data_IF_714199110249
#
_entry.id   IF_714199110249
#
_cell.length_a   1.000
_cell.length_b   1.000
_cell.length_c   1.000
_cell.angle_alpha   90.00
_cell.angle_beta   90.00
_cell.angle_gamma   90.00
#
_symmetry.space_group_name_H-M   'P 1'
#
loop_
_entity.id
_entity.type
_entity.pdbx_description
1 polymer ?
#
# COMPACT_ATOMS: atom_id res chain seq x y z
N UNK A 1 -28.47 10.52 10.51
CA UNK A 1 -28.20 9.04 9.94
C UNK A 1 -26.75 8.62 9.64
N UNK A 2 -26.47 7.25 10.23
CA UNK A 2 -24.94 6.78 10.03
C UNK A 2 -25.42 6.16 9.15
N UNK A 3 -24.31 6.16 8.08
CA UNK A 3 -24.36 5.13 6.67
C UNK A 3 -24.20 3.97 7.33
N UNK A 4 -25.09 2.74 6.96
CA UNK A 4 -24.91 1.68 6.73
C UNK A 4 -23.75 0.85 6.11
N UNK A 5 -23.10 0.02 6.80
CA UNK A 5 -21.54 -0.02 6.63
C UNK A 5 -21.69 -1.58 6.38
N UNK A 6 -21.41 -2.46 5.43
CA UNK A 6 -20.93 -3.38 5.32
C UNK A 6 -20.46 -4.08 6.59
N UNK A 7 -20.90 -5.30 7.21
CA UNK A 7 -20.40 -5.69 8.70
C UNK A 7 -18.77 -6.11 8.32
N UNK A 8 -18.51 -7.06 7.37
CA UNK A 8 -17.45 -7.16 7.32
C UNK A 8 -16.05 -6.13 6.87
N UNK A 9 -16.58 -5.10 6.64
CA UNK A 9 -15.76 -3.93 6.60
C UNK A 9 -15.32 -3.32 7.99
N UNK A 10 -16.62 -3.21 8.68
CA UNK A 10 -16.80 -2.91 10.20
C UNK A 10 -15.85 -3.62 10.87
N UNK A 11 -15.82 -4.91 10.68
CA UNK A 11 -14.89 -6.19 11.64
C UNK A 11 -13.31 -5.56 11.29
N UNK A 12 -13.51 -5.40 9.83
CA UNK A 12 -11.91 -5.14 9.42
C UNK A 12 -11.26 -3.83 9.82
N UNK A 13 -12.08 -2.76 9.95
CA UNK A 13 -11.57 -1.40 10.39
C UNK A 13 -11.08 -1.71 12.07
N UNK A 14 -11.84 -2.34 12.57
CA UNK A 14 -11.60 -2.92 14.18
C UNK A 14 -10.88 -3.59 14.82
N UNK A 15 -10.01 -3.98 13.31
CA UNK A 15 -8.77 -5.38 13.68
C UNK A 15 -9.05 -6.75 14.39
N UNK A 16 -10.24 -6.61 14.08
CA UNK A 16 -10.80 -8.14 14.43
C UNK A 16 -10.41 -9.06 13.24
N UNK A 17 -10.66 -9.10 11.74
CA UNK A 17 -10.18 -9.66 11.18
C UNK A 17 -10.22 -9.18 9.57
N UNK A 18 -8.80 -9.39 8.46
CA UNK A 18 -8.85 -9.21 7.17
C UNK A 18 -10.46 -9.30 6.71
N UNK A 19 -11.01 -8.24 5.73
CA UNK A 19 -12.30 -8.80 5.45
C UNK A 19 -12.74 -9.46 4.56
N UNK A 20 -12.27 -10.88 4.08
CA UNK A 20 -12.34 -12.10 3.52
C UNK A 20 -12.31 -12.87 5.42
N UNK A 21 -11.24 -12.95 5.59
CA UNK A 21 -11.36 -13.60 7.13
C UNK A 21 -12.75 -13.08 8.11
N UNK A 22 -13.21 -12.27 8.02
CA UNK A 22 -14.62 -11.49 8.64
C UNK A 22 -16.07 -12.15 7.73
N UNK A 23 -15.62 -12.35 6.37
CA UNK A 23 -16.64 -12.58 5.71
C UNK A 23 -16.56 -14.06 6.32
N UNK A 24 -15.65 -14.86 6.95
CA UNK A 24 -15.83 -16.39 6.94
C UNK A 24 -16.31 -16.30 8.11
N UNK A 25 -16.10 -15.54 9.32
CA UNK A 25 -16.63 -15.54 10.79
C UNK A 25 -17.57 -15.64 10.53
N UNK A 26 -18.22 -14.04 9.78
CA UNK A 26 -19.77 -14.05 9.80
C UNK A 26 -20.51 -15.60 8.77
N UNK A 27 -19.77 -16.16 7.95
CA UNK A 27 -20.89 -17.62 7.40
C UNK A 27 -20.75 -18.53 8.69
N UNK A 28 -19.96 -18.23 9.32
CA UNK A 28 -19.70 -19.13 10.25
C UNK A 28 -20.25 -19.35 11.95
N UNK A 29 -21.33 -18.14 11.90
CA UNK A 29 -21.90 -17.76 12.64
C UNK A 29 -21.43 -17.18 14.27
N UNK A 30 -20.17 -16.64 13.97
CA UNK A 30 -19.02 -15.82 14.88
C UNK A 30 -19.59 -14.57 15.76
N UNK A 31 -20.36 -14.43 14.46
CA UNK A 31 -21.08 -12.66 14.75
C UNK A 31 -22.37 -12.47 14.89
N UNK A 32 -22.83 -11.81 16.18
CA UNK A 32 -24.31 -11.09 16.53
C UNK A 32 -24.15 -9.67 16.22
N UNK A 33 -25.53 -10.01 15.75
CA UNK A 33 -25.91 -8.02 15.49
C UNK A 33 -27.49 -7.60 16.43
N UNK A 34 -27.13 -7.21 17.81
CA UNK A 34 -28.68 -7.01 18.30
C UNK A 34 -28.81 -8.10 18.68
N UNK A 35 -27.70 -9.13 19.18
CA UNK A 35 -28.34 -10.47 19.89
C UNK A 35 -28.60 -11.21 18.79
N UNK A 36 -28.65 -11.25 17.57
CA UNK A 36 -29.25 -12.35 16.87
C UNK A 36 -27.94 -12.72 15.58
N UNK A 37 -27.88 -13.75 15.72
CA UNK A 37 -26.68 -14.31 14.94
C UNK A 37 -27.05 -14.10 13.35
N UNK A 38 -25.93 -14.07 12.85
CA UNK A 38 -25.74 -12.87 11.41
C UNK A 38 -24.76 -14.29 10.59
N UNK A 39 -25.66 -14.66 9.44
CA UNK A 39 -24.39 -16.05 8.74
C UNK A 39 -24.51 -15.36 7.28
N UNK A 40 -25.53 -14.20 7.37
CA UNK A 40 -25.36 -13.75 5.62
C UNK A 40 -24.46 -12.79 5.54
N UNK A 41 -23.97 -12.80 4.25
CA UNK A 41 -22.82 -12.24 3.76
C UNK A 41 -23.38 -10.92 3.01
N UNK A 42 -23.01 -9.76 2.90
CA UNK A 42 -23.38 -8.19 2.77
C UNK A 42 -24.18 -7.46 3.90
N UNK A 43 -24.54 -8.24 4.97
CA UNK A 43 -25.15 -7.44 5.60
C UNK A 43 -24.53 -6.30 5.96
N UNK A 44 -25.13 -5.34 6.17
CA UNK A 44 -25.44 -3.97 6.77
C UNK A 44 -25.53 -3.24 7.99
N UNK A 45 -24.68 -2.42 8.90
CA UNK A 45 -25.06 -2.09 10.68
C UNK A 45 -24.88 -0.67 10.32
N UNK A 46 -25.28 -0.05 11.17
CA UNK A 46 -25.06 1.16 11.67
C UNK A 46 -24.04 0.64 12.94
N UNK A 47 -22.75 1.73 12.80
CA UNK A 47 -22.27 1.16 14.25
C UNK A 47 -22.37 2.04 15.16
N UNK A 48 -23.57 3.59 15.07
CA UNK A 48 -23.97 4.20 15.98
C UNK A 48 -24.79 3.88 16.56
N UNK A 49 -25.75 2.66 16.47
CA UNK A 49 -26.79 2.26 16.87
C UNK A 49 -26.81 0.88 17.10
N UNK A 50 -26.47 -0.02 16.07
CA UNK A 50 -26.16 -1.53 16.16
C UNK A 50 -25.66 -2.45 17.53
N UNK A 51 -25.71 -2.56 18.47
CA UNK A 51 -24.89 -3.42 18.63
C UNK A 51 -23.79 -4.83 18.30
N UNK A 52 -23.03 -4.79 17.69
CA UNK A 52 -22.14 -5.99 17.02
C UNK A 52 -20.93 -6.63 17.85
N UNK A 53 -21.39 -8.01 18.17
CA UNK A 53 -20.71 -9.17 18.87
C UNK A 53 -19.94 -9.85 17.69
N UNK A 54 -18.65 -10.15 18.56
CA UNK A 54 -17.76 -11.05 17.80
C UNK A 54 -17.44 -11.80 18.96
N UNK A 55 -17.45 -13.36 18.40
CA UNK A 55 -17.23 -14.30 19.75
C UNK A 55 -17.95 -14.26 21.22
N UNK A 56 -19.18 -13.14 20.84
CA UNK A 56 -19.74 -12.92 22.49
C UNK A 56 -19.56 -11.33 23.27
N UNK A 57 -18.39 -11.08 22.48
CA UNK A 57 -17.81 -9.92 22.74
C UNK A 57 -18.26 -8.97 21.95
N UNK A 58 -18.31 -7.68 22.88
CA UNK A 58 -19.00 -6.14 22.35
C UNK A 58 -18.11 -5.94 21.28
N UNK A 59 -18.17 -5.19 20.16
CA UNK A 59 -17.10 -4.32 19.54
C UNK A 59 -17.34 -2.88 20.56
N UNK A 60 -15.97 -2.58 20.97
CA UNK A 60 -15.70 -0.84 21.51
C UNK A 60 -15.90 -0.16 20.02
N UNK A 61 -15.68 1.32 21.01
CA UNK A 61 -15.45 2.08 19.96
C UNK A 61 -14.67 2.10 18.69
N UNK A 62 -14.70 2.83 17.74
CA UNK A 62 -13.96 2.78 16.60
C UNK A 62 -12.78 3.34 16.76
N UNK A 63 -11.54 2.27 16.15
CA UNK A 63 -10.47 2.87 16.42
C UNK A 63 -9.95 4.77 16.02
N UNK A 64 -9.30 4.69 16.34
CA UNK A 64 -8.85 6.44 15.90
C UNK A 64 -8.14 6.09 14.70
N UNK A 65 -8.26 7.04 12.85
CA UNK A 65 -7.92 6.72 12.33
C UNK A 65 -6.53 7.14 12.20
N UNK A 66 -5.07 6.28 12.03
CA UNK A 66 -3.82 6.52 11.40
C UNK A 66 -3.71 6.06 10.32
N UNK A 67 -2.16 7.66 9.98
CA UNK A 67 -2.20 7.85 8.98
C UNK A 67 -0.51 7.52 8.91
N UNK A 68 0.27 6.55 8.46
CA UNK A 68 1.25 6.36 8.98
C UNK A 68 2.40 6.20 7.45
N UNK A 69 3.34 7.02 7.61
CA UNK A 69 4.88 6.90 6.78
C UNK A 69 5.56 6.23 7.38
N UNK A 70 5.95 5.21 6.76
CA UNK A 70 6.83 4.07 7.15
C UNK A 70 8.42 3.64 5.95
N UNK A 71 9.29 3.85 6.53
CA UNK A 71 10.59 3.31 5.56
C UNK A 71 10.60 2.09 6.00
N UNK A 72 9.94 1.28 4.77
CA UNK A 72 10.07 -0.25 4.49
C UNK A 72 11.74 -0.41 4.11
N UNK A 73 12.49 -1.60 5.37
CA UNK A 73 13.79 -1.79 4.83
C UNK A 73 13.52 -3.24 3.98
N UNK A 74 14.51 -3.43 3.23
CA UNK A 74 14.62 -4.50 2.42
C UNK A 74 14.91 -5.63 3.20
N UNK A 75 14.09 -6.84 2.51
CA UNK A 75 13.83 -8.27 3.87
C UNK A 75 12.65 -8.07 4.84
N UNK A 76 11.72 -7.27 4.43
CA UNK A 76 10.63 -7.33 5.27
C UNK A 76 9.33 -7.06 4.02
N UNK A 77 8.57 -7.89 4.82
CA UNK A 77 6.93 -8.15 3.94
C UNK A 77 5.72 -7.08 3.90
N UNK A 78 5.50 -6.75 3.23
CA UNK A 78 3.94 -5.86 2.60
C UNK A 78 2.97 -6.35 3.00
N UNK A 79 3.10 -7.19 4.21
CA UNK A 79 1.51 -8.12 4.44
C UNK A 79 1.01 -7.86 5.55
N UNK A 80 -0.30 -7.97 6.09
CA UNK A 80 -0.56 -8.20 7.10
C UNK A 80 -0.55 -9.07 8.09
N UNK A 81 -0.66 -9.98 7.33
CA UNK A 81 0.36 -11.80 7.69
C UNK A 81 1.02 -12.45 7.09
N UNK A 82 1.93 -13.09 7.46
CA UNK A 82 2.76 -14.16 6.82
C UNK A 82 2.66 -15.41 7.65
N UNK A 83 1.96 -16.77 6.95
CA UNK A 83 1.95 -17.49 7.48
C UNK A 83 3.06 -18.50 7.72
N UNK A 84 4.19 -18.11 7.18
CA UNK A 84 5.52 -18.75 7.60
C UNK A 84 6.54 -17.64 8.26
N UNK A 85 5.92 -16.96 9.41
CA UNK A 85 6.37 -16.57 10.51
C UNK A 85 7.51 -15.12 9.94
N UNK A 86 7.58 -14.83 8.47
CA UNK A 86 8.63 -13.80 8.29
C UNK A 86 8.27 -12.11 8.67
N UNK A 87 9.28 -11.49 9.12
CA UNK A 87 9.24 -10.09 9.09
C UNK A 87 7.80 -9.34 8.29
N UNK A 88 7.38 -8.66 8.96
CA UNK A 88 6.19 -8.22 8.38
C UNK A 88 5.95 -6.85 8.23
N UNK A 89 6.04 -5.34 7.69
CA UNK A 89 6.24 -3.97 8.08
C UNK A 89 5.36 -3.56 9.04
N UNK A 90 4.40 -4.16 9.91
CA UNK A 90 3.76 -4.65 10.71
C UNK A 90 4.67 -3.94 12.01
N UNK A 91 5.19 -4.90 12.08
CA UNK A 91 6.61 -5.57 13.30
C UNK A 91 7.31 -4.44 13.40
N UNK A 92 7.52 -3.18 12.34
CA UNK A 92 7.89 -2.08 12.60
C UNK A 92 7.76 -1.03 13.44
N UNK A 93 6.36 -1.18 13.64
CA UNK A 93 5.26 -0.12 14.65
C UNK A 93 5.38 -0.51 15.85
N UNK A 94 4.48 0.65 16.62
CA UNK A 94 4.62 0.27 18.45
C UNK A 94 3.37 -0.83 18.40
N UNK A 95 3.75 -1.45 19.42
CA UNK A 95 2.92 -2.59 19.94
C UNK A 95 1.42 -2.02 20.18
N UNK A 96 1.26 -1.04 20.89
CA UNK A 96 0.17 -0.73 20.86
C UNK A 96 -0.95 -0.44 19.63
N UNK A 97 -0.31 -0.41 18.11
CA UNK A 97 -0.72 -0.03 17.06
C UNK A 97 -0.97 -1.09 16.12
N UNK A 98 -0.23 -2.54 16.53
CA UNK A 98 -0.46 -3.94 15.76
C UNK A 98 -1.76 -4.34 16.02
N UNK A 99 -2.25 -4.38 17.60
CA UNK A 99 -3.09 -4.90 17.87
C UNK A 99 -4.57 -4.41 17.71
N UNK A 100 -5.64 -4.57 16.92
CA UNK A 100 -7.25 -3.72 17.68
C UNK A 100 -6.94 -2.35 16.55
N UNK A 101 -6.22 -1.85 15.96
CA UNK A 101 -6.30 -0.77 15.24
C UNK A 101 -6.60 -1.16 13.65
N UNK A 102 -6.64 -2.64 13.40
CA UNK A 102 -6.89 -2.70 11.86
C UNK A 102 -6.15 -2.00 10.32
N UNK A 103 -4.58 -1.74 11.28
CA UNK A 103 -3.50 -1.02 10.52
C UNK A 103 -3.10 -2.23 9.20
N UNK A 104 -3.10 -1.43 8.26
CA UNK A 104 -3.04 -2.40 6.85
C UNK A 104 -1.86 -1.45 5.88
N UNK A 105 -0.88 -2.20 4.95
CA UNK A 105 -0.14 -1.94 4.07
C UNK A 105 -0.90 -0.54 3.12
N UNK A 106 -0.79 0.11 2.71
CA UNK A 106 -1.29 0.72 1.71
C UNK A 106 -0.71 1.06 0.59
N UNK A 107 -0.91 -0.01 -0.27
CA UNK A 107 -0.23 -0.75 -1.18
C UNK A 107 1.11 -1.41 -1.12
N UNK A 108 1.73 -1.96 -2.19
CA UNK A 108 2.90 -2.84 -1.57
C UNK A 108 4.00 -2.76 -1.76
N UNK A 109 5.48 -2.68 -1.28
CA UNK A 109 6.76 -3.27 -2.06
C UNK A 109 7.46 -3.90 -2.18
N UNK A 110 7.42 -4.83 -2.86
CA UNK A 110 8.66 -6.08 -2.92
C UNK A 110 9.41 -6.40 -1.44
N UNK A 111 9.71 -7.15 -1.33
CA UNK A 111 10.76 -7.79 -0.21
C UNK A 111 12.28 -7.01 -0.35
N UNK A 112 12.34 -7.79 -1.89
CA UNK A 112 14.02 -6.92 -2.24
C UNK A 112 13.87 -5.61 -2.32
N UNK A 113 12.40 -4.56 -1.86
CA UNK A 113 12.82 -3.19 -2.55
C UNK A 113 12.62 -2.23 -1.21
N UNK A 114 13.17 -1.42 -0.97
CA UNK A 114 13.02 -0.39 0.45
C UNK A 114 12.30 1.18 0.31
N UNK A 115 11.87 1.70 0.88
CA UNK A 115 11.49 2.93 0.73
C UNK A 115 10.54 3.41 1.49
N UNK A 116 9.42 4.23 0.93
CA UNK A 116 8.13 5.01 1.47
C UNK A 116 7.06 3.84 1.58
N UNK A 117 6.62 3.55 1.96
CA UNK A 117 5.05 2.90 2.56
C UNK A 117 4.07 3.70 3.08
N UNK A 118 3.18 3.49 3.42
CA UNK A 118 2.11 4.04 3.77
C UNK A 118 1.42 3.18 4.76
N UNK A 119 0.85 3.31 5.55
CA UNK A 119 0.06 2.11 6.64
C UNK A 119 -0.61 2.71 7.58
N UNK A 120 -2.37 2.35 7.23
CA UNK A 120 -3.56 2.84 7.93
C UNK A 120 -4.58 2.10 7.83
N UNK A 121 -5.29 2.67 8.79
CA UNK A 121 -6.87 1.41 8.98
C UNK A 121 -7.98 2.62 8.42
N UNK A 122 -7.73 3.48 7.66
CA UNK A 122 -8.65 3.70 6.69
C UNK A 122 -8.46 3.19 5.19
N UNK A 123 -9.84 2.52 4.81
CA UNK A 123 -10.08 1.68 4.10
C UNK A 123 -10.19 2.55 2.33
N UNK A 124 -11.19 4.04 2.77
CA UNK A 124 -11.28 4.28 2.03
C UNK A 124 -9.76 5.57 1.53
N UNK A 125 -9.38 5.75 2.49
CA UNK A 125 -8.28 6.29 2.11
C UNK A 125 -6.91 4.97 1.27
N UNK A 126 -6.77 4.40 1.88
CA UNK A 126 -6.20 2.70 0.82
C UNK A 126 -7.05 2.71 -0.62
N UNK A 127 -7.88 3.17 -0.78
CA UNK A 127 -8.82 2.57 -1.74
C UNK A 127 -8.57 3.47 -2.93
N UNK A 128 -8.66 5.18 -2.21
CA UNK A 128 -8.08 6.10 -3.07
C UNK A 128 -6.71 6.19 -3.72
N UNK A 129 -5.69 5.71 -2.66
CA UNK A 129 -4.40 5.53 -2.89
C UNK A 129 -3.99 4.59 -3.93
N UNK A 130 -4.61 3.28 -3.78
CA UNK A 130 -4.12 2.12 -4.58
C UNK A 130 -4.61 2.02 -6.06
N UNK A 131 -5.95 2.17 -6.09
CA UNK A 131 -6.41 1.77 -7.20
C UNK A 131 -5.86 2.10 -8.62
N UNK A 132 -5.98 2.06 -9.22
CA UNK A 132 -4.74 2.16 -11.13
C UNK A 132 -5.88 3.49 -11.10
N UNK A 133 -6.56 3.38 -10.86
CA UNK A 133 -7.86 4.73 -11.79
C UNK A 133 -7.44 5.90 -11.23
N UNK A 134 -6.68 5.98 -9.98
CA UNK A 134 -6.31 7.17 -9.37
C UNK A 134 -4.67 7.65 -9.53
N UNK A 135 -4.15 6.70 -10.61
CA UNK A 135 -3.16 7.41 -11.18
C UNK A 135 -2.15 7.95 -10.47
N UNK A 136 -1.57 7.60 -8.61
CA UNK A 136 -1.15 8.27 -8.06
C UNK A 136 0.13 8.04 -8.08
N UNK A 137 1.15 9.07 -8.56
CA UNK A 137 2.86 8.95 -8.70
C UNK A 137 3.58 8.46 -7.67
N UNK A 138 4.01 7.66 -8.14
CA UNK A 138 5.50 6.86 -7.20
C UNK A 138 6.70 7.10 -7.73
N UNK A 139 7.68 7.91 -7.00
CA UNK A 139 9.30 8.03 -7.24
C UNK A 139 9.82 7.30 -6.56
N UNK A 140 10.74 7.17 -7.72
CA UNK A 140 12.13 5.56 -7.19
C UNK A 140 13.65 6.08 -7.53
N UNK A 141 14.54 5.92 -6.70
CA UNK A 141 15.49 5.82 -7.27
C UNK A 141 15.95 4.16 -7.44
N UNK A 142 16.51 3.46 -9.12
CA UNK A 142 17.03 2.38 -9.03
C UNK A 142 18.47 2.43 -10.02
N UNK A 143 18.68 1.33 -9.29
CA UNK A 143 20.05 1.18 -9.92
C UNK A 143 20.07 -0.27 -10.69
N UNK A 144 20.46 0.53 -11.89
CA UNK A 144 20.20 -1.03 -12.95
C UNK A 144 21.77 -1.02 -13.66
N UNK A 145 22.09 -2.48 -13.83
CA UNK A 145 23.34 -2.92 -14.36
C UNK A 145 23.97 -2.39 -15.46
N UNK A 146 24.72 -1.91 -15.97
CA UNK A 146 25.47 -1.00 -17.11
C UNK A 146 24.75 0.51 -17.51
N UNK A 147 24.82 0.83 -18.82
CA UNK A 147 24.53 2.30 -18.96
C UNK A 147 23.72 2.21 -20.32
N UNK A 148 22.23 2.29 -19.81
CA UNK A 148 21.31 2.33 -20.98
C UNK A 148 21.53 3.30 -21.70
N UNK A 149 21.28 3.21 -22.99
CA UNK A 149 21.64 4.36 -24.44
C UNK A 149 20.52 4.99 -23.89
N UNK A 150 20.48 6.35 -24.62
CA UNK A 150 19.59 6.92 -24.85
C UNK A 150 18.30 6.46 -25.16
N UNK A 151 18.15 5.72 -26.50
CA UNK A 151 17.10 4.66 -27.10
C UNK A 151 16.19 3.76 -26.28
N UNK A 152 17.08 3.30 -25.68
CA UNK A 152 16.92 2.17 -24.34
C UNK A 152 15.71 3.01 -23.75
N UNK A 153 16.23 4.41 -22.80
CA UNK A 153 15.41 5.01 -21.87
C UNK A 153 14.17 5.02 -22.80
N UNK A 154 14.39 6.11 -24.02
CA UNK A 154 13.40 6.59 -24.99
C UNK A 154 12.44 5.28 -25.13
N UNK A 155 12.82 3.99 -25.07
CA UNK A 155 11.62 2.74 -24.64
C UNK A 155 11.15 2.89 -23.43
N UNK A 156 11.95 3.29 -22.65
CA UNK A 156 11.15 2.78 -21.09
C UNK A 156 10.17 4.35 -20.73
N UNK A 157 10.28 5.20 -21.15
CA UNK A 157 9.27 6.11 -21.21
C UNK A 157 8.40 5.79 -21.82
N UNK A 158 8.48 5.75 -23.23
CA UNK A 158 7.22 5.40 -24.15
C UNK A 158 6.19 4.34 -23.65
N UNK A 159 6.85 3.63 -22.47
CA UNK A 159 6.14 2.44 -22.23
C UNK A 159 6.79 1.30 -22.88
N UNK A 160 6.89 0.09 -22.32
CA UNK A 160 7.23 -1.34 -23.25
C UNK A 160 6.01 -2.54 -22.87
N UNK A 161 5.34 -3.48 -23.91
CA UNK A 161 4.65 -4.38 -23.47
C UNK A 161 5.36 -5.62 -22.57
N UNK A 162 4.82 -5.37 -21.43
CA UNK A 162 4.74 -6.43 -20.30
C UNK A 162 3.43 -7.05 -20.38
N UNK A 163 3.94 -8.64 -19.64
CA UNK A 163 2.68 -9.72 -19.63
C UNK A 163 1.74 -9.26 -20.98
N UNK A 164 1.72 -9.00 -22.29
CA UNK A 164 0.68 -9.07 -22.95
C UNK A 164 0.05 -7.57 -22.95
N UNK A 165 0.52 -6.45 -22.04
CA UNK A 165 -0.22 -5.29 -21.73
C UNK A 165 0.81 -4.27 -22.20
N UNK A 166 0.75 -3.04 -23.35
CA UNK A 166 2.03 -2.27 -22.85
C UNK A 166 1.48 -1.39 -21.25
N UNK A 167 2.29 -0.92 -20.68
CA UNK A 167 2.83 0.24 -19.88
C UNK A 167 2.36 1.15 -20.21
N UNK A 168 2.06 2.05 -19.55
CA UNK A 168 1.65 3.54 -19.21
C UNK A 168 2.91 3.98 -19.70
N UNK A 169 3.10 5.12 -20.56
CA UNK A 169 4.08 5.90 -20.36
C UNK A 169 4.99 6.37 -19.00
N UNK A 170 6.43 6.79 -18.40
CA UNK A 170 6.88 6.83 -17.23
C UNK A 170 7.97 7.93 -17.40
N UNK A 171 7.87 8.48 -16.47
CA UNK A 171 8.97 9.54 -16.10
C UNK A 171 10.47 9.13 -15.94
N UNK A 172 11.44 9.07 -16.85
CA UNK A 172 12.69 8.51 -16.74
C UNK A 172 14.33 8.60 -16.85
N UNK A 173 14.78 8.93 -15.66
CA UNK A 173 15.77 10.54 -15.43
C UNK A 173 16.96 9.68 -15.22
N UNK A 174 18.33 10.13 -15.66
CA UNK A 174 19.25 9.68 -15.70
C UNK A 174 19.90 10.69 -14.18
N UNK A 175 20.81 9.84 -13.20
CA UNK A 175 20.86 10.71 -12.53
C UNK A 175 22.73 10.89 -12.32
N UNK A 176 23.12 9.27 -12.11
CA UNK A 176 24.54 9.12 -12.09
C UNK A 176 24.56 8.25 -13.02
N UNK A 177 26.11 7.96 -13.73
CA UNK A 177 26.56 6.85 -14.18
C UNK A 177 28.18 6.42 -13.69
N UNK A 178 27.93 5.21 -13.06
CA UNK A 178 28.95 4.31 -12.01
C UNK A 178 29.88 4.00 -13.81
N UNK A 179 30.89 3.22 -13.68
CA UNK A 179 31.50 2.25 -14.42
C UNK A 179 30.34 1.11 -15.37
N UNK A 180 29.72 0.58 -13.81
CA UNK A 180 29.06 -1.06 -13.93
C UNK A 180 27.63 -1.27 -13.60
N UNK A 181 27.22 0.57 -12.97
CA UNK A 181 25.66 0.29 -13.05
C UNK A 181 25.40 1.87 -13.61
N UNK A 182 23.88 2.05 -13.45
CA UNK A 182 23.46 3.73 -13.72
C UNK A 182 22.25 4.06 -12.94
N UNK A 183 22.31 4.92 -12.30
CA UNK A 183 21.22 5.36 -11.29
C UNK A 183 20.35 6.42 -11.92
N UNK A 184 18.81 6.06 -12.02
CA UNK A 184 17.86 6.24 -12.50
C UNK A 184 16.86 7.10 -11.77
N UNK A 185 16.13 7.73 -12.01
CA UNK A 185 15.19 8.16 -11.49
C UNK A 185 13.88 7.87 -11.87
N UNK A 186 12.82 7.27 -11.80
CA UNK A 186 11.66 6.60 -12.46
C UNK A 186 10.48 6.61 -11.46
N UNK A 187 9.00 7.40 -12.31
CA UNK A 187 8.14 8.38 -12.13
C UNK A 187 7.20 7.30 -12.76
N UNK A 188 6.38 6.51 -11.70
CA UNK A 188 5.37 5.73 -12.06
C UNK A 188 3.98 5.73 -11.52
N UNK A 189 2.65 5.84 -12.17
CA UNK A 189 1.40 5.86 -11.80
C UNK A 189 0.61 4.91 -11.93
N UNK A 190 1.20 3.58 -12.58
CA UNK A 190 0.45 2.33 -12.55
C UNK A 190 1.63 1.75 -11.51
N UNK A 191 1.06 0.27 -10.95
CA UNK A 191 1.32 -0.31 -9.78
C UNK A 191 1.81 -1.77 -10.52
N UNK A 192 1.70 -2.26 -11.24
CA UNK A 192 2.07 -3.48 -11.77
C UNK A 192 2.79 -4.38 -11.17
N UNK A 193 2.62 -5.54 -10.55
CA UNK A 193 3.75 -6.63 -10.24
C UNK A 193 5.13 -6.46 -10.64
N UNK A 194 6.28 -5.98 -9.81
CA UNK A 194 7.38 -5.82 -9.94
C UNK A 194 7.91 -4.97 -11.25
N UNK A 195 7.10 -4.50 -11.60
CA UNK A 195 6.75 -3.68 -13.01
C UNK A 195 8.04 -3.12 -13.21
N UNK A 196 9.25 -2.38 -12.70
CA UNK A 196 10.29 -1.70 -12.70
C UNK A 196 11.23 -2.87 -13.21
N UNK A 197 11.36 -3.92 -12.53
CA UNK A 197 12.05 -4.97 -12.65
C UNK A 197 11.97 -5.37 -13.63
N UNK A 198 11.03 -5.83 -13.74
CA UNK A 198 10.60 -6.76 -15.36
C UNK A 198 11.00 -5.71 -16.55
N UNK A 199 10.58 -4.36 -16.45
CA UNK A 199 10.42 -3.51 -17.87
C UNK A 199 12.50 -3.01 -17.56
N UNK A 200 13.01 -2.82 -16.62
CA UNK A 200 14.30 -3.09 -17.00
C UNK A 200 15.27 -4.58 -17.25
N UNK A 201 14.69 -5.64 -17.12
CA UNK A 201 15.19 -6.81 -17.74
C UNK A 201 14.95 -6.88 -18.87
N UNK A 202 13.44 -6.95 -19.36
CA UNK A 202 13.25 -6.94 -20.82
C UNK A 202 14.09 -5.98 -21.15
N UNK A 203 14.38 -4.41 -21.30
CA UNK A 203 15.50 -3.68 -21.65
C UNK A 203 17.15 -3.91 -21.50
N UNK A 204 17.36 -5.54 -20.86
CA UNK A 204 18.96 -5.65 -20.67
C UNK A 204 19.38 -5.01 -19.55
N UNK A 205 19.24 -4.23 -18.31
CA UNK A 205 19.38 -3.93 -17.54
C UNK A 205 18.64 -4.05 -15.98
N UNK A 206 18.96 -5.21 -15.91
CA UNK A 206 18.38 -5.41 -14.42
C UNK A 206 18.80 -4.60 -13.18
N UNK A 207 17.39 -4.78 -12.73
CA UNK A 207 17.87 -3.85 -11.56
C UNK A 207 18.46 -4.56 -10.03
N UNK A 208 19.69 -3.85 -9.60
CA UNK A 208 20.53 -4.03 -8.68
C UNK A 208 19.70 -3.65 -7.13
N UNK A 209 19.13 -2.64 -7.14
CA UNK A 209 18.42 -1.80 -6.13
C UNK A 209 17.85 -0.72 -6.65
N UNK A 210 16.22 -1.00 -5.77
CA UNK A 210 15.06 -0.20 -5.83
C UNK A 210 14.56 0.32 -4.24
N UNK A 211 14.88 1.70 -4.74
CA UNK A 211 13.93 2.42 -3.75
C UNK A 211 13.01 3.97 -4.01
N UNK A 212 11.86 3.27 -3.03
CA UNK A 212 11.07 3.96 -3.08
C UNK A 212 11.01 5.39 -2.24
N UNK A 213 11.29 6.44 -3.35
CA UNK A 213 11.92 7.70 -2.10
C UNK A 213 10.16 8.50 -2.12
N UNK A 214 9.09 8.54 -2.80
CA UNK A 214 8.01 9.45 -2.33
C UNK A 214 6.86 8.45 -3.05
N UNK A 215 5.96 8.75 -2.36
CA UNK A 215 4.18 8.55 -2.55
C UNK A 215 3.60 9.64 -3.04
N UNK A 216 3.21 10.24 -4.46
CA UNK A 216 2.64 11.49 -4.47
C UNK A 216 4.02 12.45 -4.11
N UNK A 217 3.04 13.68 -3.43
CA UNK A 217 3.85 14.38 -2.65
C UNK A 217 4.57 14.44 -1.47
N UNK A 218 4.40 12.67 -1.14
CA UNK A 218 5.08 12.80 0.27
C UNK A 218 6.36 12.23 0.36
N UNK A 219 7.04 12.39 0.57
CA UNK A 219 8.44 12.09 0.25
C UNK A 219 9.14 11.19 1.99
N UNK A 220 10.13 10.70 1.53
CA UNK A 220 10.61 9.81 2.94
C UNK A 220 11.39 11.01 4.17
N UNK A 221 12.25 12.12 3.06
CA UNK A 221 12.84 13.49 3.83
C UNK A 221 13.64 12.89 5.24
N UNK A 222 14.29 12.20 4.82
CA UNK A 222 15.32 11.79 6.00
C UNK A 222 15.14 10.97 6.93
N UNK A 223 13.52 10.20 6.81
CA UNK A 223 13.31 9.11 7.91
C UNK A 223 13.97 8.30 7.79
N UNK A 224 14.91 7.53 8.80
CA UNK A 224 15.90 6.17 8.61
C UNK A 224 14.90 4.55 8.06
N UNK A 225 15.91 3.97 7.71
CA UNK A 225 14.77 2.72 7.37
C UNK A 225 14.58 1.81 8.93
N UNK A 226 13.00 1.62 8.74
CA UNK A 226 12.23 0.91 9.58
C UNK A 226 11.85 1.69 10.58
N UNK A 227 12.42 3.33 10.29
CA UNK A 227 11.58 4.25 11.85
C UNK A 227 10.21 4.58 10.65
N UNK A 228 9.40 5.10 11.16
CA UNK A 228 8.04 5.44 11.08
C UNK A 228 7.29 6.92 11.46
N UNK A 229 6.53 7.87 10.58
CA UNK A 229 5.75 8.84 11.65
C UNK A 229 4.79 8.81 11.01
N UNK A 230 3.99 10.29 12.08
CA UNK A 230 2.25 10.16 11.79
C UNK A 230 2.37 10.66 9.98
N UNK A 231 1.94 11.19 9.80
CA UNK A 231 0.80 11.54 8.43
C UNK A 231 0.58 13.26 8.69
N UNK A 232 0.77 14.14 8.88
CA UNK A 232 0.11 15.38 9.06
C UNK A 232 -1.13 15.51 8.55
N UNK A 233 -1.83 16.68 9.04
CA UNK A 233 -3.11 16.81 8.00
C UNK A 233 -3.34 17.01 6.29
N UNK A 234 -2.46 18.50 6.37
CA UNK A 234 -2.07 18.55 5.22
C UNK A 234 -1.07 17.37 3.86
N UNK A 235 -0.69 16.58 4.49
CA UNK A 235 -0.36 15.54 3.77
C UNK A 235 -0.96 14.72 3.63
N UNK A 236 -2.07 14.47 4.38
CA UNK A 236 -3.15 13.20 4.08
C UNK A 236 -3.58 14.15 2.77
N UNK A 237 -4.33 15.33 3.13
CA UNK A 237 -5.21 16.23 2.12
C UNK A 237 -4.08 16.14 1.09
N UNK A 238 -3.00 16.49 0.46
CA UNK A 238 -2.30 16.51 -0.46
C UNK A 238 -2.33 14.99 -1.28
N UNK A 239 -1.76 14.26 -0.88
CA UNK A 239 -2.41 12.76 -1.18
C UNK A 239 -3.41 12.49 -1.58
N UNK A 240 -4.40 12.56 -1.32
CA UNK A 240 -6.25 12.85 -1.49
C UNK A 240 -6.13 13.97 -2.86
N UNK A 241 -5.77 14.58 -2.93
CA UNK A 241 -5.65 15.92 -4.22
C UNK A 241 -4.72 15.47 -5.20
N UNK A 242 -3.33 14.72 -4.99
CA UNK A 242 -2.88 14.05 -6.32
C UNK A 242 -3.45 12.88 -7.00
N UNK A 243 -4.65 12.48 -5.95
CA UNK A 243 -5.30 11.31 -7.09
C UNK A 243 -6.05 11.89 -8.11
N UNK A 244 -5.54 11.50 -9.47
CA UNK A 244 -6.68 11.85 -10.31
C UNK A 244 -6.28 12.93 -11.08
N UNK A 245 -5.01 13.30 -10.99
CA UNK A 245 -3.98 14.55 -11.60
C UNK A 245 -2.63 14.04 -11.82
N UNK A 246 -2.65 13.91 -13.52
CA UNK A 246 -0.99 13.46 -13.20
C UNK A 246 -0.68 13.30 -15.70
N UNK A 247 -0.32 14.22 -15.88
CA UNK A 247 -0.08 14.18 -17.04
C UNK A 247 1.72 14.94 -17.16
N UNK A 248 1.91 13.65 -18.06
CA UNK A 248 3.25 13.06 -18.52
C UNK A 248 4.12 14.07 -19.36
#
# INVERSE_FOLDING_TARGET
>A
MGAAIRLQKLLAEHGIASRRKAEALIVSGQVCVNGTVVDRLGTRVDPQIDLIEVFGQPLHCMPPLLYVLLHKPVGWLSTCFDPRGRRTVLDLLPAEWRTGQGLHPVGRLDCDSSGALIVSNDGEFTFRLTHPRHQLPKTYRVWVRGRPTAAVLGRWRAGVVLEGQKTLPAAVTVVSRAAEATELEVVLVEGRNRQIRKVAELLGHPVERLHRTAIGPVALAGLPPGAHRLLSASQIERLLQATGTFDL
#
